data_IF_205915894809
#
_entry.id   IF_205915894809
#
_cell.length_a   1.000
_cell.length_b   1.000
_cell.length_c   1.000
_cell.angle_alpha   90.00
_cell.angle_beta   90.00
_cell.angle_gamma   90.00
#
_symmetry.space_group_name_H-M   'P 1'
#
loop_
_entity.id
_entity.type
_entity.pdbx_description
1 polymer ?
#
# COMPACT_ATOMS: atom_id res chain seq x y z
N UNK A 1 36.96 26.41 6.18
CA UNK A 1 36.02 25.30 6.26
C UNK A 1 35.02 24.81 5.86
N UNK A 2 35.28 24.39 4.62
CA UNK A 2 34.11 24.71 3.89
C UNK A 2 33.05 23.31 4.05
N UNK A 3 31.93 23.63 4.24
CA UNK A 3 30.76 22.78 4.58
C UNK A 3 30.34 21.45 3.45
N UNK A 4 30.73 20.46 3.69
CA UNK A 4 29.91 19.11 2.87
C UNK A 4 28.37 19.23 3.15
N UNK A 5 27.86 19.32 1.27
CA UNK A 5 26.55 18.99 1.29
C UNK A 5 26.63 17.62 2.03
N UNK A 6 25.08 17.50 2.33
CA UNK A 6 24.53 16.15 2.82
C UNK A 6 24.03 15.25 1.40
N UNK A 7 24.34 15.44 0.56
CA UNK A 7 23.95 15.32 -0.86
C UNK A 7 24.21 13.53 -1.37
N UNK A 8 25.11 12.82 -0.45
CA UNK A 8 25.65 11.95 -1.06
C UNK A 8 25.30 10.65 -0.49
N UNK A 9 24.53 10.43 0.25
CA UNK A 9 24.10 9.25 1.54
C UNK A 9 22.56 8.38 1.02
N UNK A 10 22.21 9.13 -0.06
CA UNK A 10 21.19 7.82 -0.77
C UNK A 10 21.29 7.90 -2.26
N UNK A 11 22.21 6.73 -2.69
CA UNK A 11 22.48 5.96 -4.08
C UNK A 11 20.92 6.09 -4.59
N UNK A 12 20.75 7.10 -5.70
CA UNK A 12 19.57 7.01 -6.89
C UNK A 12 19.36 5.69 -6.98
N UNK A 13 19.27 4.55 -6.66
CA UNK A 13 18.07 3.38 -7.49
C UNK A 13 16.76 3.91 -7.18
N UNK A 14 16.78 4.85 -8.72
CA UNK A 14 15.29 4.65 -8.70
C UNK A 14 14.86 3.31 -9.70
N UNK A 15 13.92 2.94 -8.61
CA UNK A 15 13.26 1.94 -8.81
C UNK A 15 11.88 2.27 -9.68
N UNK A 16 11.87 1.72 -10.67
CA UNK A 16 11.03 2.08 -12.09
C UNK A 16 9.90 1.75 -11.22
N UNK A 17 9.04 2.85 -11.40
CA UNK A 17 7.23 2.93 -11.22
C UNK A 17 6.60 1.94 -11.52
N UNK A 18 6.90 1.22 -12.56
CA UNK A 18 6.49 0.03 -13.61
C UNK A 18 6.12 -1.29 -12.87
N UNK A 19 5.67 -1.17 -11.21
CA UNK A 19 4.42 -2.16 -11.27
C UNK A 19 5.11 -3.55 -11.35
N UNK A 20 5.90 -3.46 -10.95
CA UNK A 20 6.42 -5.10 -10.65
C UNK A 20 5.62 -6.07 -9.63
N UNK A 21 4.45 -5.42 -9.02
CA UNK A 21 3.78 -6.42 -8.28
C UNK A 21 2.35 -6.60 -9.07
N UNK A 22 1.90 -5.37 -10.14
CA UNK A 22 0.49 -5.73 -10.48
C UNK A 22 0.75 -6.51 -11.85
N UNK A 23 1.77 -6.80 -12.29
CA UNK A 23 2.26 -8.04 -12.77
C UNK A 23 2.14 -9.25 -12.95
N UNK A 24 2.35 -9.33 -11.52
CA UNK A 24 2.41 -10.77 -10.55
C UNK A 24 0.63 -10.89 -10.77
N UNK A 25 -0.33 -10.66 -9.95
CA UNK A 25 -1.55 -10.58 -9.82
C UNK A 25 -2.06 -11.10 -11.31
N UNK A 26 -1.72 -10.38 -12.60
CA UNK A 26 -2.52 -10.68 -13.92
C UNK A 26 -1.94 -12.31 -14.36
N UNK A 27 -0.86 -13.41 -13.61
CA UNK A 27 -0.46 -14.70 -13.87
C UNK A 27 -1.16 -15.46 -12.93
N UNK A 28 -1.64 -15.04 -11.70
CA UNK A 28 -2.29 -15.75 -11.39
C UNK A 28 -4.53 -15.94 -11.38
N UNK A 29 -4.30 -16.81 -11.76
CA UNK A 29 -5.72 -16.83 -12.34
C UNK A 29 -6.89 -16.43 -11.75
N UNK A 30 -7.51 -15.60 -12.22
CA UNK A 30 -8.93 -14.61 -12.18
C UNK A 30 -9.53 -15.23 -13.23
N UNK A 31 -10.36 -16.09 -12.26
CA UNK A 31 -10.83 -17.05 -13.28
C UNK A 31 -11.85 -17.20 -13.75
N UNK A 32 -12.41 -15.94 -14.31
CA UNK A 32 -13.97 -15.19 -15.00
C UNK A 32 -13.42 -13.27 -15.40
N UNK A 33 -12.71 -12.58 -14.49
CA UNK A 33 -12.47 -11.45 -15.10
C UNK A 33 -11.14 -11.46 -15.35
N UNK A 34 -10.86 -10.47 -16.91
CA UNK A 34 -9.56 -10.26 -17.55
C UNK A 34 -8.88 -9.20 -16.84
N UNK A 35 -7.65 -9.25 -15.94
CA UNK A 35 -6.81 -8.18 -15.59
C UNK A 35 -5.92 -8.30 -16.42
N UNK A 36 -5.66 -7.42 -17.63
CA UNK A 36 -4.11 -6.93 -18.33
C UNK A 36 -3.39 -6.61 -17.88
N UNK A 37 -3.60 -5.88 -16.60
CA UNK A 37 -2.40 -5.14 -15.35
C UNK A 37 -3.06 -4.28 -15.00
N UNK A 38 -2.03 -3.75 -13.83
CA UNK A 38 -2.81 -2.73 -12.95
C UNK A 38 -2.79 -1.25 -13.78
N UNK A 39 -4.01 -0.95 -13.91
CA UNK A 39 -4.16 0.58 -14.78
C UNK A 39 -4.66 1.96 -13.46
N UNK A 40 -4.69 3.02 -13.37
CA UNK A 40 -4.89 3.88 -12.28
C UNK A 40 -5.64 5.02 -13.19
N UNK A 41 -6.48 5.88 -12.52
CA UNK A 41 -7.44 6.68 -13.04
C UNK A 41 -7.70 6.79 -14.46
N UNK A 42 -9.03 6.60 -15.01
CA UNK A 42 -10.27 5.68 -13.82
C UNK A 42 -9.99 4.28 -13.89
N UNK A 43 -10.04 3.65 -12.88
CA UNK A 43 -10.21 2.14 -12.89
C UNK A 43 -10.80 1.50 -14.05
N UNK A 44 -10.26 0.70 -14.73
CA UNK A 44 -11.00 -0.12 -16.01
C UNK A 44 -11.40 -1.20 -15.70
N UNK A 45 -11.29 -1.90 -14.69
CA UNK A 45 -12.07 -2.88 -14.49
C UNK A 45 -12.65 -3.49 -13.05
N UNK A 46 -13.46 -4.78 -12.78
CA UNK A 46 -13.87 -4.76 -11.50
C UNK A 46 -12.98 -5.38 -10.74
N UNK A 47 -11.20 -5.37 -10.86
CA UNK A 47 -10.42 -6.10 -10.33
C UNK A 47 -9.20 -4.75 -9.84
N UNK A 48 -9.03 -3.65 -10.68
CA UNK A 48 -8.15 -2.68 -10.54
C UNK A 48 -9.34 -1.69 -9.71
N UNK A 49 -10.58 -1.98 -9.33
CA UNK A 49 -11.48 -0.98 -8.32
C UNK A 49 -11.18 -1.28 -7.03
N UNK A 50 -11.44 -2.64 -6.23
CA UNK A 50 -10.96 -2.65 -4.70
C UNK A 50 -9.02 -2.47 -4.37
N UNK A 51 -8.47 -2.68 -5.85
CA UNK A 51 -7.16 -2.72 -5.55
C UNK A 51 -6.93 -1.09 -5.58
N UNK A 52 -7.36 -0.06 -6.08
CA UNK A 52 -7.30 0.99 -6.06
C UNK A 52 -8.26 1.62 -4.59
N UNK A 53 -8.99 0.79 -4.29
CA UNK A 53 -9.86 1.31 -2.86
C UNK A 53 -8.39 0.84 -1.73
N UNK A 54 -7.94 -0.19 -1.63
CA UNK A 54 -7.07 -0.87 -0.92
C UNK A 54 -5.60 0.10 -0.79
N UNK A 55 -4.82 0.50 -1.83
CA UNK A 55 -4.17 1.36 -2.19
C UNK A 55 -4.50 2.51 -1.19
N UNK A 56 -5.80 3.30 -1.27
CA UNK A 56 -5.79 4.81 -0.72
C UNK A 56 -6.09 4.39 0.93
N UNK A 57 -6.76 3.05 0.96
CA UNK A 57 -6.97 2.65 2.68
C UNK A 57 -5.68 2.54 3.43
N UNK A 58 -5.30 2.02 2.67
CA UNK A 58 -3.55 1.69 3.70
C UNK A 58 -2.68 3.24 3.63
N UNK A 59 -3.05 3.65 2.37
CA UNK A 59 -2.25 5.15 2.77
C UNK A 59 -3.34 6.16 3.27
N UNK A 60 -4.13 6.37 3.60
CA UNK A 60 -4.79 6.62 4.49
C UNK A 60 -4.42 6.58 6.32
N UNK A 61 -4.43 5.23 6.21
CA UNK A 61 -3.74 4.54 7.59
C UNK A 61 -2.70 4.72 7.91
N UNK A 62 -1.08 4.68 7.13
CA UNK A 62 -0.13 5.31 7.19
C UNK A 62 0.39 6.97 7.33
N UNK A 63 -0.82 7.11 6.57
CA UNK A 63 -0.36 9.19 6.93
C UNK A 63 -1.13 9.61 7.61
N UNK A 64 -2.34 9.27 8.51
CA UNK A 64 -2.84 8.83 10.13
C UNK A 64 -1.80 8.53 10.86
N UNK A 65 -0.88 7.56 11.06
CA UNK A 65 -0.39 6.88 12.06
C UNK A 65 0.98 8.19 11.86
N UNK A 66 1.46 8.27 10.41
CA UNK A 66 2.94 9.83 10.59
C UNK A 66 2.52 10.82 11.09
N UNK A 67 1.23 11.24 10.94
CA UNK A 67 0.33 12.58 11.87
C UNK A 67 0.32 12.21 13.37
N UNK A 68 0.26 11.54 13.36
CA UNK A 68 -0.37 10.96 14.95
C UNK A 68 1.62 10.81 15.72
N UNK A 69 2.17 10.28 14.94
CA UNK A 69 4.00 10.38 15.54
C UNK A 69 4.48 12.06 15.34
N UNK A 70 4.07 12.95 15.05
CA UNK A 70 4.19 14.20 14.93
C UNK A 70 5.21 15.05 13.18
N UNK A 71 4.73 14.19 12.55
CA UNK A 71 5.24 13.74 11.14
C UNK A 71 4.57 15.34 10.83
N UNK A 72 4.99 16.17 9.98
CA UNK A 72 4.23 16.79 8.67
C UNK A 72 4.46 15.91 7.77
N UNK A 73 3.62 15.18 6.97
CA UNK A 73 3.71 14.28 6.06
C UNK A 73 4.06 15.12 4.89
N UNK A 74 3.35 16.08 4.92
CA UNK A 74 3.47 17.00 3.45
C UNK A 74 5.53 17.44 3.36
N UNK A 75 5.84 17.70 4.60
CA UNK A 75 7.33 18.35 4.62
C UNK A 75 8.65 16.33 4.22
N UNK A 76 8.35 16.10 2.69
CA UNK A 76 9.07 14.79 2.40
C UNK A 76 11.03 15.16 2.16
N UNK A 77 11.88 14.66 2.62
CA UNK A 77 13.33 15.18 2.75
C UNK A 77 13.59 14.28 1.61
N UNK A 78 12.84 13.37 0.63
CA UNK A 78 13.82 12.36 -0.06
C UNK A 78 12.95 13.17 -1.88
N UNK A 79 12.10 13.38 -1.76
CA UNK A 79 11.50 13.88 -3.53
C UNK A 79 11.86 15.31 -3.49
N UNK A 80 12.10 15.85 -4.46
CA UNK A 80 11.91 17.29 -4.87
C UNK A 80 10.64 17.35 -4.51
N UNK A 81 10.30 18.53 -3.68
CA UNK A 81 9.23 19.47 -3.49
C UNK A 81 7.81 19.63 -4.09
N UNK A 82 7.33 18.39 -4.54
CA UNK A 82 6.21 18.40 -4.85
C UNK A 82 4.69 18.98 -4.20
N UNK A 83 4.70 20.24 -4.00
CA UNK A 83 3.72 21.10 -2.89
C UNK A 83 2.82 19.79 -3.20
N UNK A 84 2.27 19.01 -2.06
CA UNK A 84 0.35 18.50 -1.76
C UNK A 84 0.82 17.32 -1.97
N UNK A 85 1.99 16.24 -2.01
CA UNK A 85 1.59 15.04 -1.64
C UNK A 85 2.32 14.05 -0.54
N UNK A 86 1.61 13.00 0.09
CA UNK A 86 2.44 12.73 1.17
C UNK A 86 3.60 11.68 0.72
N UNK A 87 4.47 12.00 0.43
CA UNK A 87 5.91 10.98 -0.78
C UNK A 87 5.86 9.99 1.00
N UNK A 88 6.03 10.36 1.85
CA UNK A 88 6.52 9.70 3.02
C UNK A 88 5.73 7.76 3.04
N UNK A 89 4.24 8.44 3.24
CA UNK A 89 2.95 7.46 3.26
C UNK A 89 2.99 6.38 2.35
N UNK A 90 3.25 7.06 1.12
CA UNK A 90 3.49 5.87 -0.36
C UNK A 90 4.87 5.54 -0.30
N UNK A 91 6.22 5.84 0.23
CA UNK A 91 6.99 5.37 0.70
C UNK A 91 7.02 3.73 1.56
N UNK A 92 6.17 4.23 2.50
CA UNK A 92 6.13 2.93 3.61
C UNK A 92 5.30 2.24 3.28
N UNK A 93 3.88 2.75 1.86
CA UNK A 93 2.92 1.69 1.61
C UNK A 93 3.57 0.88 0.98
N UNK A 94 4.78 1.27 -0.07
CA UNK A 94 5.56 0.10 -1.09
C UNK A 94 5.60 -1.07 -0.93
N UNK A 95 5.88 -1.40 0.49
CA UNK A 95 6.09 -2.72 1.02
C UNK A 95 4.94 -3.16 1.31
N UNK A 96 3.48 -2.62 1.77
CA UNK A 96 2.67 -3.60 2.01
C UNK A 96 1.83 -3.84 0.85
N UNK A 97 2.09 -3.07 -0.47
CA UNK A 97 1.17 -3.59 -1.23
C UNK A 97 0.63 -4.43 -1.53
N UNK A 98 1.87 -5.49 -2.04
CA UNK A 98 1.82 -7.00 -2.43
C UNK A 98 1.24 -7.72 -1.04
N UNK A 99 1.99 -7.83 0.06
CA UNK A 99 1.15 -8.70 1.23
C UNK A 99 -0.18 -8.42 1.69
N UNK A 100 -0.44 -7.08 1.36
CA UNK A 100 -1.98 -6.72 1.75
C UNK A 100 -3.13 -6.48 1.19
N UNK A 101 -2.81 -5.51 0.23
CA UNK A 101 -4.15 -5.17 -0.86
C UNK A 101 -4.17 -6.19 -1.99
N UNK A 102 -2.90 -6.51 -2.65
CA UNK A 102 -2.35 -7.25 -3.60
C UNK A 102 -3.30 -8.67 -3.01
N UNK A 103 -2.59 -8.72 -2.19
CA UNK A 103 -3.30 -10.45 -1.67
C UNK A 103 -5.05 -10.57 -1.20
N UNK A 104 -5.33 -9.53 -1.02
CA UNK A 104 -6.96 -8.87 -0.26
C UNK A 104 -7.67 -9.29 -1.74
N UNK A 105 -6.95 -8.41 -2.60
CA UNK A 105 -7.37 -8.32 -4.05
C UNK A 105 -7.70 -9.58 -4.65
N UNK A 106 -6.60 -10.48 -4.11
CA UNK A 106 -6.59 -11.83 -5.06
C UNK A 106 -7.38 -12.75 -4.13
N UNK A 107 -7.84 -12.76 -3.28
CA UNK A 107 -8.71 -13.36 -2.17
C UNK A 107 -9.95 -13.07 -2.82
N UNK A 108 -10.49 -12.11 -2.99
CA UNK A 108 -11.63 -11.44 -3.05
C UNK A 108 -12.26 -11.99 -4.34
N UNK A 109 -11.60 -11.70 -5.50
CA UNK A 109 -11.94 -12.38 -6.73
C UNK A 109 -11.77 -13.96 -6.93
N UNK A 110 -10.81 -14.18 -6.44
CA UNK A 110 -10.80 -15.98 -6.40
C UNK A 110 -10.98 -16.92 -5.32
N UNK A 111 -11.75 -16.56 -4.43
CA UNK A 111 -13.10 -17.15 -3.99
C UNK A 111 -14.33 -16.78 -4.37
N UNK A 112 -14.42 -15.86 -5.09
CA UNK A 112 -15.75 -15.43 -5.56
C UNK A 112 -16.35 -14.86 -4.64
N UNK A 113 -15.57 -13.64 -3.33
CA UNK A 113 -16.57 -13.05 -2.52
C UNK A 113 -17.27 -11.89 -3.37
N UNK A 114 -16.40 -11.36 -4.63
CA UNK A 114 -17.08 -10.59 -5.36
C UNK A 114 -17.31 -10.76 -6.99
N UNK A 115 -18.54 -10.85 -7.54
CA UNK A 115 -18.95 -10.65 -8.59
C UNK A 115 -19.13 -9.73 -9.30
N UNK A 116 -19.16 -10.13 -10.81
CA UNK A 116 -19.56 -8.81 -12.03
C UNK A 116 -20.58 -8.07 -11.77
N UNK A 117 -21.52 -8.46 -10.50
CA UNK A 117 -22.83 -7.81 -10.33
C UNK A 117 -22.39 -6.92 -9.12
N UNK A 118 -21.47 -6.99 -8.41
CA UNK A 118 -20.89 -6.36 -7.33
C UNK A 118 -20.43 -5.16 -7.87
N UNK A 119 -20.15 -4.57 -9.20
CA UNK A 119 -19.96 -3.46 -9.88
C UNK A 119 -20.95 -2.81 -10.22
N UNK A 120 -20.18 -1.56 -10.93
CA UNK A 120 -21.04 -0.89 -12.10
C UNK A 120 -20.06 0.14 -12.23
N UNK A 121 -20.50 0.09 -13.43
CA UNK A 121 -19.37 1.31 -14.57
C UNK A 121 -20.14 2.69 -14.45
N UNK A 122 -19.29 3.73 -14.21
CA UNK A 122 -19.68 5.04 -14.73
C UNK A 122 -19.15 5.09 -16.12
N UNK A 123 -19.62 5.65 -17.13
CA UNK A 123 -19.14 5.92 -17.96
C UNK A 123 -18.21 6.51 -18.59
N UNK A 124 -17.85 8.11 -17.26
CA UNK A 124 -16.68 8.48 -17.68
C UNK A 124 -15.62 8.51 -16.51
N UNK A 125 -16.07 7.78 -15.58
CA UNK A 125 -15.16 7.58 -14.53
C UNK A 125 -14.90 6.05 -13.84
N UNK A 126 -15.11 5.34 -14.92
CA UNK A 126 -14.74 3.85 -14.70
C UNK A 126 -15.62 3.07 -13.75
N UNK A 127 -14.64 1.86 -13.27
CA UNK A 127 -15.92 1.21 -12.28
C UNK A 127 -15.20 1.05 -10.69
N UNK A 128 -16.69 1.11 -10.68
CA UNK A 128 -16.86 1.51 -8.55
C UNK A 128 -17.46 -0.09 -7.97
N UNK A 129 -16.66 -0.19 -6.90
CA UNK A 129 -18.06 -0.86 -6.13
C UNK A 129 -19.23 -0.35 -5.84
N UNK A 130 -20.42 -1.14 -5.82
CA UNK A 130 -21.53 -0.90 -5.33
C UNK A 130 -21.75 -0.84 -3.89
N UNK A 131 -22.55 -0.14 -3.40
CA UNK A 131 -22.36 0.42 -1.72
C UNK A 131 -22.79 -0.99 -0.57
N UNK A 132 -23.49 -2.59 -1.05
CA UNK A 132 -23.34 -2.99 -0.27
C UNK A 132 -21.50 -4.47 -0.45
N UNK A 133 -21.79 -4.19 -1.66
CA UNK A 133 -20.19 -4.96 -2.21
C UNK A 133 -19.04 -3.74 -1.50
N UNK A 134 -19.23 -2.90 -0.62
CA UNK A 134 -18.33 -1.75 -0.55
C UNK A 134 -18.21 -2.08 1.11
N UNK A 135 -19.71 -2.07 1.81
CA UNK A 135 -19.82 -2.82 3.29
C UNK A 135 -18.90 -4.25 2.86
N UNK A 136 -19.10 -4.88 2.45
CA UNK A 136 -18.34 -6.31 2.46
C UNK A 136 -16.42 -6.07 2.65
N UNK A 137 -16.58 -5.13 1.39
CA UNK A 137 -14.56 -4.85 1.59
C UNK A 137 -13.95 -4.39 2.64
N UNK A 138 -14.89 -3.49 3.38
CA UNK A 138 -14.43 -3.25 4.40
C UNK A 138 -14.51 -4.11 5.53
N UNK A 139 -15.24 -5.27 5.86
CA UNK A 139 -15.11 -6.14 6.61
C UNK A 139 -14.10 -7.19 5.78
N UNK A 140 -13.54 -7.43 4.72
CA UNK A 140 -12.45 -8.14 4.74
C UNK A 140 -11.48 -7.16 4.89
N UNK A 141 -11.15 -5.80 4.60
CA UNK A 141 -9.86 -5.48 4.74
C UNK A 141 -9.54 -5.22 5.74
N UNK A 142 -10.55 -5.31 7.09
CA UNK A 142 -10.47 -5.21 8.63
C UNK A 142 -9.78 -5.72 8.81
N UNK A 143 -10.35 -7.57 7.82
CA UNK A 143 -9.78 -8.75 9.10
C UNK A 143 -8.45 -9.74 8.20
N UNK A 144 -8.38 -8.58 7.10
CA UNK A 144 -6.79 -9.21 6.04
C UNK A 144 -5.63 -7.96 7.47
N UNK A 145 -6.16 -6.76 7.97
CA UNK A 145 -5.32 -6.11 8.83
C UNK A 145 -4.61 -6.70 10.37
N UNK A 146 -5.81 -7.10 10.50
CA UNK A 146 -5.96 -8.04 11.97
C UNK A 146 -5.94 -9.64 12.01
N UNK A 147 -5.39 -10.50 11.07
CA UNK A 147 -4.80 -11.39 10.87
C UNK A 147 -3.64 -11.86 11.55
N UNK A 148 -3.46 -12.04 12.60
CA UNK A 148 -2.65 -12.60 13.02
C UNK A 148 -1.55 -13.67 12.17
N UNK A 149 -0.10 -13.79 12.15
CA UNK A 149 0.84 -14.00 11.73
C UNK A 149 2.16 -13.81 12.57
N UNK A 150 2.96 -14.37 12.43
CA UNK A 150 4.71 -14.89 12.85
C UNK A 150 5.34 -13.80 12.40
N UNK A 151 6.16 -12.73 12.85
CA UNK A 151 7.11 -11.84 12.12
C UNK A 151 8.05 -12.77 12.08
N UNK A 152 8.96 -12.56 10.93
CA UNK A 152 10.16 -13.03 10.49
C UNK A 152 11.23 -12.90 11.62
N UNK A 153 11.44 -11.21 11.53
CA UNK A 153 12.35 -10.86 11.86
C UNK A 153 12.35 -11.06 13.49
N UNK A 154 11.63 -11.18 14.27
CA UNK A 154 11.70 -10.98 15.97
C UNK A 154 10.93 -12.51 16.62
N UNK A 155 10.32 -13.06 15.83
CA UNK A 155 9.65 -14.24 15.75
C UNK A 155 8.43 -14.31 16.73
N UNK A 156 7.74 -13.12 16.75
CA UNK A 156 6.66 -12.55 17.41
C UNK A 156 5.29 -12.52 16.58
N UNK A 157 4.11 -12.96 17.09
CA UNK A 157 3.17 -12.60 16.95
C UNK A 157 2.65 -11.29 16.97
N UNK A 158 2.68 -10.74 15.53
CA UNK A 158 1.95 -9.47 14.74
C UNK A 158 0.74 -9.55 14.30
N UNK A 159 0.11 -8.33 13.97
CA UNK A 159 -0.85 -7.68 12.66
C UNK A 159 -0.49 -7.14 11.94
N UNK A 160 -1.03 -7.08 10.54
CA UNK A 160 -0.52 -6.12 9.44
C UNK A 160 -0.59 -4.39 10.26
N UNK A 161 -1.62 -4.62 10.97
CA UNK A 161 -2.08 -3.10 11.53
C UNK A 161 -0.90 -2.60 11.93
N UNK A 162 -0.43 -3.75 12.95
CA UNK A 162 0.58 -3.55 14.02
C UNK A 162 1.78 -2.90 13.45
N UNK A 163 2.36 -4.08 12.46
CA UNK A 163 3.70 -4.01 11.59
C UNK A 163 3.19 -2.18 10.84
N UNK A 164 2.37 -1.67 10.27
CA UNK A 164 2.26 -0.60 10.16
C UNK A 164 2.83 0.33 10.74
N UNK A 165 1.88 0.33 12.07
CA UNK A 165 2.48 1.55 13.74
C UNK A 165 4.06 1.34 13.59
N UNK A 166 4.38 0.05 14.22
CA UNK A 166 5.70 -0.02 13.90
C UNK A 166 6.61 0.75 12.53
N UNK A 167 6.05 0.36 11.40
CA UNK A 167 7.07 1.17 10.96
C UNK A 167 6.93 2.39 10.21
N UNK A 168 6.34 2.93 10.97
CA UNK A 168 6.01 4.57 11.13
C UNK A 168 6.92 4.99 12.44
N UNK A 169 7.12 4.28 13.59
CA UNK A 169 7.59 4.58 14.48
C UNK A 169 9.05 4.35 14.54
N UNK A 170 9.12 3.47 14.11
CA UNK A 170 10.87 2.99 12.83
C UNK A 170 11.31 4.05 12.35
N UNK A 171 10.43 4.61 11.02
CA UNK A 171 11.00 5.98 10.54
C UNK A 171 10.69 6.71 11.67
N UNK A 172 10.07 7.44 12.20
CA UNK A 172 10.45 8.73 13.47
C UNK A 172 11.77 8.28 14.07
N UNK A 173 11.98 6.70 14.58
CA UNK A 173 13.02 6.76 15.59
C UNK A 173 14.37 7.21 14.51
N UNK A 174 14.61 6.31 13.25
CA UNK A 174 15.31 6.62 12.46
C UNK A 174 15.98 7.87 12.77
N UNK A 175 14.72 9.16 12.03
CA UNK A 175 14.77 10.50 12.08
C UNK A 175 15.16 11.03 13.17
N UNK A 176 14.71 10.79 14.48
CA UNK A 176 15.33 11.75 16.02
C UNK A 176 16.12 11.36 16.24
N UNK A 177 16.97 9.76 15.89
CA UNK A 177 18.00 8.96 16.86
C UNK A 177 19.09 8.86 16.01
N UNK A 178 18.97 9.14 14.51
CA UNK A 178 20.08 9.20 13.41
C UNK A 178 20.42 7.87 13.15
N UNK A 179 19.52 6.68 13.47
CA UNK A 179 19.63 5.02 13.83
C UNK A 179 19.02 4.71 12.16
N UNK A 180 19.85 3.90 11.78
CA UNK A 180 19.54 2.94 10.31
C UNK A 180 17.68 2.83 10.13
N UNK A 181 16.77 2.84 9.15
CA UNK A 181 15.68 2.56 9.30
C UNK A 181 15.84 0.96 8.74
N UNK A 182 15.11 0.13 9.08
CA UNK A 182 15.07 -1.20 8.57
C UNK A 182 13.44 -1.36 7.87
N UNK A 183 13.55 -1.63 6.86
CA UNK A 183 12.05 -1.39 6.11
C UNK A 183 11.54 -3.10 6.52
N UNK A 184 10.10 -3.53 6.89
CA UNK A 184 9.35 -4.51 6.53
C UNK A 184 9.29 -5.26 5.42
N UNK A 185 9.89 -6.43 5.95
CA UNK A 185 9.71 -7.86 5.19
C UNK A 185 9.09 -8.61 5.34
N UNK A 186 8.22 -8.49 4.57
CA UNK A 186 7.10 -10.05 4.67
C UNK A 186 7.75 -11.14 3.79
N UNK A 187 8.20 -12.35 4.54
CA UNK A 187 8.95 -13.74 3.96
C UNK A 187 7.85 -13.92 3.24
N UNK A 188 8.22 -14.17 1.85
CA UNK A 188 7.48 -15.27 0.96
C UNK A 188 8.00 -16.61 0.90
#
# INVERSE_FOLDING_TARGET
>A
MKSTPVKSMVSRRQIPKNDLFGVRIAKVGLTELSFPGRQKHPSPDPVNAPLSLSYTMIFSELSSLLYGLGFDPYLAYYHSIDYGRASLASDLMEKFRAPVADRLTLNLMNNRVFGQEDFYSNPNEGVYLRRETLKRYFVEYEAMLNREFVRQETRENTTFRKCFRLQAERLASSIQNTIPYIPFEFGI
#
